data_IF_181264858048
#
_entry.id   IF_181264858048
#
_cell.length_a   1.000
_cell.length_b   1.000
_cell.length_c   1.000
_cell.angle_alpha   90.00
_cell.angle_beta   90.00
_cell.angle_gamma   90.00
#
_symmetry.space_group_name_H-M   'P 1'
#
loop_
_entity.id
_entity.type
_entity.pdbx_description
1 polymer ?
#
# COMPACT_ATOMS: atom_id res chain seq x y z
N UNK A 1 50.66 -33.24 54.05
CA UNK A 1 50.40 -32.98 55.32
C UNK A 1 49.91 -32.05 55.36
N UNK A 2 48.84 -31.89 55.67
CA UNK A 2 47.55 -30.54 56.01
C UNK A 2 47.51 -29.63 55.47
N UNK A 3 46.32 -29.35 54.77
CA UNK A 3 45.03 -28.96 55.33
C UNK A 3 44.20 -28.11 54.70
N UNK A 4 43.63 -28.62 54.25
CA UNK A 4 41.89 -28.20 53.79
C UNK A 4 41.53 -26.35 53.70
N UNK A 5 40.97 -25.98 52.65
CA UNK A 5 39.66 -25.04 52.58
C UNK A 5 39.31 -24.48 51.97
N UNK A 6 38.35 -24.52 50.84
CA UNK A 6 37.01 -23.86 50.40
C UNK A 6 37.60 -22.19 49.98
N UNK A 7 36.37 -21.69 48.86
CA UNK A 7 35.56 -21.21 48.37
C UNK A 7 35.37 -19.74 47.93
N UNK A 8 34.63 -20.24 47.13
CA UNK A 8 33.45 -18.90 46.14
C UNK A 8 34.24 -17.68 45.74
N UNK A 9 34.02 -17.97 43.78
CA UNK A 9 33.37 -16.78 42.95
C UNK A 9 33.26 -15.57 43.03
N UNK A 10 33.79 -14.73 42.33
CA UNK A 10 32.85 -13.95 41.54
C UNK A 10 33.80 -12.97 40.95
N UNK A 11 34.00 -12.90 39.51
CA UNK A 11 34.15 -11.93 38.61
C UNK A 11 34.52 -10.34 38.55
N UNK A 12 35.27 -9.70 37.95
CA UNK A 12 35.29 -8.51 37.35
C UNK A 12 36.85 -8.50 36.71
N UNK A 13 36.80 -8.21 35.38
CA UNK A 13 37.10 -7.21 34.75
C UNK A 13 38.28 -6.40 34.24
N UNK A 14 38.77 -5.96 33.07
CA UNK A 14 39.41 -5.16 32.62
C UNK A 14 40.89 -5.59 32.58
N UNK A 15 41.64 -5.22 31.38
CA UNK A 15 41.73 -4.69 30.26
C UNK A 15 42.97 -5.31 29.30
N UNK A 16 42.71 -5.63 28.40
CA UNK A 16 43.59 -5.75 27.20
C UNK A 16 43.64 -4.34 26.30
N UNK A 17 44.38 -3.40 26.43
CA UNK A 17 45.05 -2.44 25.47
C UNK A 17 45.67 -2.45 24.76
N UNK A 18 46.00 -1.88 24.20
CA UNK A 18 46.78 -1.99 22.20
C UNK A 18 46.16 -2.55 21.34
N UNK A 19 46.28 -2.37 20.01
CA UNK A 19 46.57 -1.29 19.30
C UNK A 19 46.78 -1.46 17.49
N UNK A 20 46.42 -0.14 17.24
CA UNK A 20 47.08 0.10 15.56
C UNK A 20 46.91 -0.59 14.44
N UNK A 21 46.02 -0.23 13.60
CA UNK A 21 45.80 -0.67 12.03
C UNK A 21 45.61 -2.15 11.56
N UNK A 22 44.72 -1.97 10.34
CA UNK A 22 44.54 -2.91 9.27
C UNK A 22 44.07 -4.16 9.26
N UNK A 23 42.66 -3.90 9.02
CA UNK A 23 42.61 -5.06 8.03
C UNK A 23 40.82 -5.05 7.85
N UNK A 24 40.47 -4.87 5.91
CA UNK A 24 39.25 -4.64 6.11
C UNK A 24 38.03 -6.20 6.58
N UNK A 25 37.29 -6.23 7.25
CA UNK A 25 36.50 -6.85 7.19
C UNK A 25 35.19 -6.85 6.69
N UNK A 26 34.45 -7.06 5.42
CA UNK A 26 33.81 -7.28 4.78
C UNK A 26 33.59 -8.46 6.13
N UNK A 27 32.79 -7.94 7.11
CA UNK A 27 31.48 -8.49 7.38
C UNK A 27 30.07 -8.31 6.73
N UNK A 28 29.66 -9.18 5.88
CA UNK A 28 28.53 -8.98 4.95
C UNK A 28 27.46 -8.12 5.71
N UNK A 29 27.10 -7.36 5.44
CA UNK A 29 26.18 -6.79 6.28
C UNK A 29 24.72 -7.54 5.94
N UNK A 30 24.66 -8.18 7.21
CA UNK A 30 23.28 -9.32 7.15
C UNK A 30 22.08 -8.76 6.51
N UNK A 31 22.02 -8.22 5.28
CA UNK A 31 20.79 -7.91 4.77
C UNK A 31 19.56 -8.72 4.94
N UNK A 32 18.92 -8.73 5.83
CA UNK A 32 17.63 -9.81 6.03
C UNK A 32 17.25 -10.03 4.45
N UNK A 33 17.13 -10.95 3.90
CA UNK A 33 16.31 -10.99 2.37
C UNK A 33 14.89 -10.07 2.11
N UNK A 34 15.17 -9.37 1.78
CA UNK A 34 14.35 -8.30 1.10
C UNK A 34 13.22 -9.13 0.52
N UNK A 35 12.09 -9.42 1.32
CA UNK A 35 11.01 -10.33 1.02
C UNK A 35 9.93 -9.67 0.31
N UNK A 36 10.01 -9.64 -0.97
CA UNK A 36 9.01 -8.96 -1.95
C UNK A 36 7.53 -10.06 -1.76
N UNK A 37 6.62 -9.40 -1.92
CA UNK A 37 5.37 -10.26 -1.93
C UNK A 37 5.24 -10.73 -3.39
N UNK A 38 5.34 -11.83 -3.50
CA UNK A 38 4.78 -12.45 -5.18
C UNK A 38 3.49 -12.94 -5.33
N UNK A 39 2.83 -13.22 -4.28
CA UNK A 39 1.30 -13.71 -4.27
C UNK A 39 0.42 -13.44 -3.54
N UNK A 40 -0.95 -12.77 -3.18
CA UNK A 40 -1.80 -12.14 -2.30
C UNK A 40 -3.02 -13.23 -2.85
N UNK A 41 -3.60 -13.65 -1.60
CA UNK A 41 -5.07 -14.58 -2.04
C UNK A 41 -5.99 -14.61 -1.24
N UNK A 42 -6.96 -13.98 -1.57
CA UNK A 42 -8.21 -13.67 -0.76
C UNK A 42 -9.70 -14.66 -1.13
N UNK A 43 -9.60 -14.96 0.07
CA UNK A 43 -10.58 -16.15 0.45
C UNK A 43 -12.16 -15.01 1.86
N UNK A 44 -12.86 -15.81 0.94
CA UNK A 44 -14.31 -15.36 1.99
C UNK A 44 -14.34 -15.73 3.53
N UNK A 45 -15.06 -15.52 4.65
CA UNK A 45 -14.86 -16.17 5.64
C UNK A 45 -15.85 -18.03 5.76
N UNK A 46 -15.87 -18.19 4.77
CA UNK A 46 -15.88 -19.71 4.64
C UNK A 46 -14.43 -20.26 3.97
N UNK A 47 -13.60 -19.26 3.57
CA UNK A 47 -12.27 -20.10 2.71
C UNK A 47 -12.39 -20.43 1.43
N UNK A 48 -13.10 -19.78 0.88
CA UNK A 48 -13.89 -19.90 -0.82
C UNK A 48 -12.78 -19.21 -1.64
N UNK A 49 -11.80 -19.32 -2.32
CA UNK A 49 -11.04 -18.78 -3.01
C UNK A 49 -11.66 -17.44 -3.99
N UNK A 50 -11.80 -16.27 -3.76
CA UNK A 50 -12.48 -15.26 -4.41
C UNK A 50 -11.22 -14.57 -5.41
N UNK A 51 -10.08 -14.53 -5.07
CA UNK A 51 -9.08 -13.36 -5.89
C UNK A 51 -7.24 -13.89 -5.43
N UNK A 52 -6.89 -14.05 -6.79
CA UNK A 52 -5.09 -14.07 -6.54
C UNK A 52 -4.90 -13.13 -7.35
N UNK A 53 -4.31 -12.59 -6.52
CA UNK A 53 -3.22 -11.53 -7.08
C UNK A 53 -1.67 -11.65 -7.32
N UNK A 54 -0.81 -11.58 -8.23
CA UNK A 54 0.68 -12.00 -8.71
C UNK A 54 1.08 -10.64 -9.04
N UNK A 55 2.47 -10.90 -8.45
CA UNK A 55 3.54 -9.29 -8.37
C UNK A 55 4.25 -10.08 -9.23
N UNK A 56 5.24 -9.02 -10.27
CA UNK A 56 5.96 -9.58 -10.94
C UNK A 56 7.18 -7.82 -11.00
N UNK A 57 8.28 -8.34 -10.89
CA UNK A 57 9.41 -7.77 -10.16
C UNK A 57 10.43 -7.31 -11.49
N UNK A 58 11.45 -6.17 -11.05
CA UNK A 58 12.44 -5.76 -11.96
C UNK A 58 13.36 -5.46 -10.59
N UNK A 59 13.98 -6.01 -9.97
CA UNK A 59 14.94 -6.12 -8.75
C UNK A 59 13.74 -5.40 -7.26
N UNK A 60 13.86 -4.75 -7.10
CA UNK A 60 12.86 -3.81 -6.20
C UNK A 60 12.32 -3.11 -6.75
N UNK A 61 11.86 -3.13 -8.19
CA UNK A 61 10.69 -2.19 -8.80
C UNK A 61 9.55 -2.66 -9.07
N UNK A 62 8.30 -2.74 -8.89
CA UNK A 62 7.35 -3.48 -8.66
C UNK A 62 7.18 -3.13 -10.58
N UNK A 63 6.63 -3.88 -11.54
CA UNK A 63 7.10 -3.77 -13.42
C UNK A 63 5.23 -4.25 -13.22
N UNK A 64 4.30 -5.37 -12.67
CA UNK A 64 2.90 -5.39 -12.63
C UNK A 64 2.37 -6.02 -11.48
N UNK A 65 1.51 -6.02 -11.18
CA UNK A 65 0.35 -6.47 -10.73
C UNK A 65 -1.27 -7.21 -11.53
N UNK A 66 -1.09 -8.65 -11.32
CA UNK A 66 -2.35 -9.27 -12.24
C UNK A 66 -2.85 -10.28 -11.12
N UNK A 67 -4.31 -9.08 -11.29
CA UNK A 67 -5.26 -9.99 -10.33
C UNK A 67 -6.67 -10.82 -11.32
N UNK A 68 -6.47 -11.89 -11.11
CA UNK A 68 -7.45 -13.21 -11.24
C UNK A 68 -9.13 -13.40 -10.61
N UNK A 69 -9.82 -12.81 -10.92
CA UNK A 69 -10.96 -13.73 -9.62
C UNK A 69 -11.53 -15.41 -10.52
N UNK A 70 -11.48 -15.77 -9.01
CA UNK A 70 -11.56 -16.96 -9.03
C UNK A 70 -12.69 -17.76 -9.09
N UNK A 71 -13.77 -17.25 -8.34
CA UNK A 71 -15.13 -17.33 -7.95
C UNK A 71 -15.94 -15.42 -7.72
N UNK A 72 -17.56 -15.96 -8.42
CA UNK A 72 -18.19 -15.05 -7.97
C UNK A 72 -18.89 -15.40 -6.43
N UNK A 73 -18.74 -14.45 -5.54
CA UNK A 73 -19.66 -14.56 -4.79
C UNK A 73 -20.96 -13.43 -4.62
N UNK A 74 -20.52 -12.62 -5.51
CA UNK A 74 -21.17 -11.57 -5.80
C UNK A 74 -22.10 -11.22 -6.75
N UNK A 75 -22.71 -12.44 -7.62
CA UNK A 75 -23.98 -12.14 -8.36
C UNK A 75 -24.07 -11.62 -9.38
N UNK A 76 -22.67 -11.24 -9.69
CA UNK A 76 -22.57 -10.60 -11.46
C UNK A 76 -21.62 -11.54 -12.19
N UNK A 77 -22.23 -12.31 -13.20
CA UNK A 77 -21.43 -13.64 -13.97
C UNK A 77 -20.49 -13.60 -14.69
N UNK A 78 -19.83 -12.19 -15.08
CA UNK A 78 -18.81 -11.47 -15.65
C UNK A 78 -17.75 -11.87 -15.19
N UNK A 79 -16.72 -12.72 -15.18
CA UNK A 79 -15.49 -12.94 -14.86
C UNK A 79 -14.71 -11.95 -15.34
N UNK A 80 -13.93 -11.63 -14.53
CA UNK A 80 -12.52 -10.16 -14.96
C UNK A 80 -11.64 -10.36 -14.57
N UNK A 81 -10.46 -9.76 -15.70
CA UNK A 81 -9.45 -9.79 -14.84
C UNK A 81 -8.93 -8.25 -14.94
N UNK A 82 -7.89 -8.13 -13.98
CA UNK A 82 -7.02 -6.82 -14.06
C UNK A 82 -5.54 -6.88 -14.59
N UNK A 83 -5.14 -6.62 -15.02
CA UNK A 83 -3.41 -6.08 -15.35
C UNK A 83 -2.97 -4.48 -14.77
N UNK A 84 -2.03 -4.10 -13.47
CA UNK A 84 -1.82 -2.80 -13.43
C UNK A 84 -0.02 -2.96 -14.03
N UNK A 85 -0.14 -2.27 -14.74
CA UNK A 85 1.44 -1.96 -15.33
C UNK A 85 2.34 -0.42 -14.56
N UNK A 86 3.33 -0.34 -14.37
CA UNK A 86 4.19 0.67 -13.58
C UNK A 86 5.34 0.45 -14.42
N UNK A 87 5.75 2.20 -14.40
CA UNK A 87 6.91 2.88 -15.51
C UNK A 87 7.40 3.34 -14.00
N UNK A 88 9.20 3.77 -14.17
CA UNK A 88 9.70 4.51 -13.41
C UNK A 88 10.60 5.63 -13.97
N UNK A 89 10.98 6.62 -12.91
CA UNK A 89 12.42 7.02 -13.39
C UNK A 89 12.95 7.04 -12.58
N UNK A 90 14.34 6.56 -12.24
CA UNK A 90 15.16 6.35 -11.28
C UNK A 90 14.29 4.90 -10.38
N UNK A 91 14.43 5.66 -9.16
CA UNK A 91 13.47 4.80 -7.87
C UNK A 91 11.71 5.81 -7.77
N UNK A 92 11.43 6.25 -8.67
CA UNK A 92 9.88 6.77 -8.14
C UNK A 92 9.03 6.23 -9.43
N UNK A 93 7.74 6.01 -8.95
CA UNK A 93 6.83 5.63 -9.98
C UNK A 93 6.50 6.68 -10.59
N UNK A 94 6.01 6.60 -12.04
CA UNK A 94 5.92 8.14 -12.86
C UNK A 94 4.60 7.62 -13.56
N UNK A 95 4.46 6.48 -13.76
CA UNK A 95 3.10 6.45 -14.38
C UNK A 95 2.52 4.69 -14.00
N UNK A 96 1.04 4.68 -13.60
CA UNK A 96 0.82 3.45 -13.79
C UNK A 96 -0.41 3.16 -14.79
N UNK A 97 -0.68 2.44 -15.15
CA UNK A 97 -1.98 1.59 -16.54
C UNK A 97 -2.95 0.23 -15.82
N UNK A 98 -4.00 0.67 -15.77
CA UNK A 98 -4.94 -0.08 -15.22
C UNK A 98 -5.84 -0.68 -16.66
N UNK A 99 -5.48 -2.32 -16.65
CA UNK A 99 -6.36 -2.90 -17.97
C UNK A 99 -7.14 -3.84 -17.88
N UNK A 100 -8.41 -3.65 -18.24
CA UNK A 100 -9.28 -5.13 -17.72
C UNK A 100 -9.53 -6.13 -19.08
N UNK A 101 -9.46 -7.05 -18.61
CA UNK A 101 -9.68 -8.19 -19.71
C UNK A 101 -11.29 -8.94 -18.94
N UNK A 102 -12.65 -8.34 -19.38
CA UNK A 102 -13.72 -8.73 -19.29
C UNK A 102 -13.44 -10.66 -19.70
N UNK A 103 -14.07 -11.52 -19.47
CA UNK A 103 -14.49 -13.01 -20.06
C UNK A 103 -14.82 -13.02 -21.42
N UNK A 104 -13.78 -13.62 -22.33
CA UNK A 104 -14.11 -13.73 -23.82
C UNK A 104 -14.23 -12.10 -24.45
N UNK A 105 -13.38 -10.95 -23.98
CA UNK A 105 -13.05 -10.25 -24.65
C UNK A 105 -11.80 -9.33 -24.84
N UNK A 106 -11.32 -8.89 -25.48
CA UNK A 106 -9.80 -8.09 -25.70
C UNK A 106 -9.82 -7.72 -24.53
N UNK A 107 -8.37 -7.14 -23.77
CA UNK A 107 -7.76 -6.62 -22.60
C UNK A 107 -8.34 -4.77 -23.18
N UNK A 108 -8.06 -3.99 -22.52
CA UNK A 108 -8.81 -2.96 -22.32
C UNK A 108 -8.23 -2.29 -21.24
N UNK A 109 -7.47 -0.80 -21.86
CA UNK A 109 -6.62 0.05 -21.23
C UNK A 109 -8.06 0.79 -20.51
N UNK A 110 -8.56 1.07 -18.65
CA UNK A 110 -9.23 1.81 -17.79
C UNK A 110 -9.07 3.12 -17.33
N UNK A 111 -7.59 2.94 -17.26
CA UNK A 111 -7.25 3.85 -16.00
C UNK A 111 -5.49 3.98 -16.24
N UNK A 112 -5.28 5.35 -16.74
CA UNK A 112 -3.70 5.58 -16.65
C UNK A 112 -3.39 6.54 -15.78
N UNK A 113 -2.92 6.80 -14.62
CA UNK A 113 -2.35 7.84 -13.94
C UNK A 113 -0.91 8.16 -13.83
N UNK A 114 -0.27 9.75 -14.52
CA UNK A 114 0.78 10.01 -14.48
C UNK A 114 1.40 10.50 -13.21
N UNK A 115 2.38 10.65 -12.40
CA UNK A 115 3.31 11.01 -11.22
C UNK A 115 4.17 12.10 -11.27
N UNK A 116 3.93 13.55 -10.94
CA UNK A 116 4.92 14.33 -11.18
C UNK A 116 5.58 14.40 -9.47
N UNK A 117 7.12 14.56 -9.61
CA UNK A 117 7.78 14.96 -8.63
C UNK A 117 8.46 15.88 -8.58
N UNK A 118 8.76 16.95 -7.16
CA UNK A 118 9.64 18.38 -7.28
C UNK A 118 11.01 17.70 -7.00
N UNK A 119 12.12 18.08 -7.23
CA UNK A 119 13.72 17.72 -6.91
C UNK A 119 14.15 17.42 -5.61
N UNK A 120 12.92 17.31 -4.84
CA UNK A 120 12.91 16.08 -3.41
C UNK A 120 12.52 14.90 -3.70
N UNK A 121 12.01 14.39 -4.61
CA UNK A 121 11.09 13.39 -4.83
C UNK A 121 10.04 13.16 -3.82
N UNK A 122 9.23 14.44 -3.90
CA UNK A 122 7.67 14.30 -3.03
C UNK A 122 7.10 14.64 -4.25
N UNK A 123 5.64 13.88 -4.26
CA UNK A 123 4.79 13.74 -5.33
C UNK A 123 4.00 15.34 -5.02
N UNK A 124 4.13 15.63 -6.09
CA UNK A 124 3.40 17.75 -6.20
C UNK A 124 2.07 17.34 -7.22
N UNK A 125 2.24 16.33 -8.30
CA UNK A 125 0.78 16.16 -8.90
C UNK A 125 1.05 14.75 -8.99
N UNK A 126 -0.93 14.43 -9.56
CA UNK A 126 -0.91 13.27 -10.00
C UNK A 126 -2.12 13.49 -11.14
N UNK A 127 -2.35 12.81 -12.51
CA UNK A 127 -2.96 13.33 -13.41
C UNK A 127 -3.59 11.63 -13.56
N UNK A 128 -5.19 11.12 -13.19
CA UNK A 128 -5.63 10.33 -13.64
C UNK A 128 -6.95 9.97 -14.50
N UNK A 129 -6.60 9.51 -15.72
CA UNK A 129 -7.24 8.99 -17.10
C UNK A 129 -8.34 8.18 -17.13
N UNK A 130 -9.59 8.32 -16.76
CA UNK A 130 -10.33 7.49 -16.84
C UNK A 130 -10.94 6.82 -18.34
N UNK A 131 -10.92 5.99 -19.05
CA UNK A 131 -11.17 5.49 -20.42
C UNK A 131 -12.67 4.99 -20.64
N UNK A 132 -13.44 5.49 -20.96
CA UNK A 132 -14.95 4.97 -21.70
C UNK A 132 -14.67 4.79 -23.21
N UNK A 133 -16.31 4.47 -23.52
CA UNK A 133 -16.15 4.39 -24.86
C UNK A 133 -15.58 5.42 -25.70
N UNK A 134 -16.40 6.37 -25.46
CA UNK A 134 -15.95 7.20 -26.43
C UNK A 134 -15.27 9.19 -26.29
N UNK A 135 -15.05 8.82 -24.96
CA UNK A 135 -14.46 10.04 -24.20
C UNK A 135 -13.61 9.06 -23.11
N UNK A 136 -13.12 10.46 -22.38
CA UNK A 136 -12.36 10.57 -20.98
C UNK A 136 -12.97 11.19 -20.18
N UNK A 137 -12.41 11.00 -19.04
CA UNK A 137 -12.54 12.16 -17.49
C UNK A 137 -11.13 12.25 -16.93
N UNK A 138 -10.40 12.99 -16.51
CA UNK A 138 -9.36 13.42 -16.48
C UNK A 138 -9.81 14.04 -14.73
N UNK A 139 -8.85 13.46 -13.71
CA UNK A 139 -8.85 13.90 -12.63
C UNK A 139 -7.52 14.36 -12.58
N UNK A 140 -7.28 15.21 -12.35
CA UNK A 140 -5.77 16.29 -12.02
C UNK A 140 -5.81 16.66 -10.03
N UNK A 141 -4.94 16.04 -9.48
CA UNK A 141 -5.04 16.07 -7.90
C UNK A 141 -3.73 17.38 -8.40
N UNK A 142 -3.54 18.49 -7.41
CA UNK A 142 -2.19 19.28 -7.03
C UNK A 142 -1.87 18.45 -5.42
N UNK A 143 -0.51 18.58 -5.33
CA UNK A 143 -0.51 18.47 -3.63
C UNK A 143 0.40 19.52 -3.27
N UNK A 144 -0.20 20.75 -2.03
CA UNK A 144 0.94 21.25 -2.07
C UNK A 144 1.65 20.87 -0.20
N UNK A 145 2.53 20.78 -0.13
CA UNK A 145 3.46 20.45 1.41
C UNK A 145 3.15 21.61 1.84
N UNK A 146 2.47 21.35 3.14
CA UNK A 146 2.55 22.64 4.57
C UNK A 146 3.75 22.24 5.31
N UNK A 147 3.99 21.10 5.74
CA UNK A 147 4.91 20.94 6.88
C UNK A 147 5.36 19.61 6.38
N UNK A 148 6.08 18.49 7.22
CA UNK A 148 6.28 17.17 7.34
C UNK A 148 5.60 15.93 7.08
N UNK A 149 4.64 16.36 8.10
CA UNK A 149 3.03 15.92 8.52
C UNK A 149 1.85 16.29 7.62
N UNK A 150 1.88 17.12 7.26
CA UNK A 150 0.68 17.79 6.59
C UNK A 150 0.50 18.56 4.93
N UNK A 151 0.43 17.96 4.37
CA UNK A 151 -0.35 18.11 2.70
C UNK A 151 -1.49 18.88 2.48
N UNK A 152 -1.87 20.07 1.77
CA UNK A 152 -3.05 20.08 1.19
C UNK A 152 -3.44 19.47 -0.31
N UNK A 153 -4.42 19.11 -0.64
CA UNK A 153 -4.67 18.64 -2.11
C UNK A 153 -5.83 19.62 -2.44
N UNK A 154 -5.96 19.83 -3.76
CA UNK A 154 -7.03 20.12 -4.71
C UNK A 154 -7.29 19.49 -5.74
N UNK A 155 -8.29 18.71 -6.51
CA UNK A 155 -8.41 18.50 -7.34
C UNK A 155 -9.54 18.70 -8.12
N UNK A 156 -9.26 18.81 -9.64
CA UNK A 156 -9.78 19.21 -11.01
C UNK A 156 -10.13 17.65 -11.54
N UNK A 157 -11.74 18.33 -12.49
CA UNK A 157 -12.58 17.48 -13.12
C UNK A 157 -11.95 18.04 -14.44
N UNK A 158 -11.93 17.61 -15.53
CA UNK A 158 -12.11 17.67 -17.08
C UNK A 158 -12.71 16.46 -17.91
N UNK A 159 -13.38 16.89 -19.02
CA UNK A 159 -14.04 16.33 -19.45
C UNK A 159 -13.60 16.18 -20.82
N UNK A 160 -13.18 14.96 -21.68
CA UNK A 160 -12.47 14.93 -22.88
C UNK A 160 -13.09 15.58 -24.09
N UNK A 161 -14.50 15.68 -23.97
CA UNK A 161 -15.11 16.41 -25.33
C UNK A 161 -15.43 18.10 -25.33
N UNK A 162 -15.04 18.45 -23.78
CA UNK A 162 -15.38 19.96 -23.98
C UNK A 162 -14.11 20.65 -23.27
N UNK A 163 -13.04 19.62 -22.87
CA UNK A 163 -11.96 20.12 -22.08
C UNK A 163 -12.13 21.19 -20.90
N UNK A 164 -12.66 21.04 -20.24
CA UNK A 164 -13.04 22.60 -19.73
C UNK A 164 -12.63 21.83 -18.24
N UNK A 165 -11.85 22.15 -17.34
CA UNK A 165 -11.12 21.69 -16.07
C UNK A 165 -11.81 22.94 -15.07
N UNK A 166 -12.05 21.82 -14.46
CA UNK A 166 -13.24 22.68 -13.05
C UNK A 166 -12.63 22.48 -11.89
N UNK A 167 -12.64 23.35 -11.09
CA UNK A 167 -12.43 22.92 -9.57
C UNK A 167 -13.66 21.88 -9.12
N UNK A 168 -13.05 20.64 -8.41
CA UNK A 168 -14.26 19.95 -7.86
C UNK A 168 -14.11 19.59 -6.16
N UNK A 169 -12.56 19.54 -5.71
CA UNK A 169 -12.76 19.26 -4.14
C UNK A 169 -11.14 19.84 -4.07
N UNK A 170 -11.35 19.84 -2.54
CA UNK A 170 -9.95 20.57 -1.98
C UNK A 170 -9.97 19.74 -0.25
N UNK A 171 -8.48 19.66 0.29
CA UNK A 171 -8.82 18.83 1.73
C UNK A 171 -7.13 18.73 1.74
N UNK A 172 -6.96 18.12 3.41
CA UNK A 172 -6.08 18.18 3.82
C UNK A 172 -5.65 16.28 3.91
N UNK A 173 -4.27 16.01 4.17
CA UNK A 173 -3.77 14.86 4.31
C UNK A 173 -2.66 14.99 5.42
N UNK A 174 -2.79 14.55 6.25
CA UNK A 174 -2.29 14.34 7.46
C UNK A 174 -1.49 12.97 7.70
N UNK A 175 0.16 12.91 7.96
CA UNK A 175 1.26 11.67 8.03
C UNK A 175 1.37 11.50 9.71
N UNK A 176 1.93 10.28 9.78
CA UNK A 176 2.79 10.20 11.20
C UNK A 176 4.60 9.87 10.89
N UNK A 177 5.00 9.70 11.62
CA UNK A 177 6.52 10.22 11.79
C UNK A 177 7.10 8.86 10.55
N UNK A 178 6.45 7.99 10.12
CA UNK A 178 6.46 7.04 9.05
C UNK A 178 6.21 7.34 7.74
N UNK A 179 5.86 8.73 7.58
CA UNK A 179 4.72 8.95 6.67
C UNK A 179 3.80 8.01 6.09
N UNK A 180 2.52 7.01 6.93
CA UNK A 180 1.91 6.37 6.75
C UNK A 180 0.71 7.89 6.89
N UNK A 181 -0.30 7.78 6.14
CA UNK A 181 -1.38 8.56 5.70
C UNK A 181 -2.25 7.89 6.94
N UNK A 182 -2.73 9.01 8.32
CA UNK A 182 -3.64 8.50 9.49
C UNK A 182 -4.64 9.58 9.21
N UNK A 183 -4.60 10.28 8.72
CA UNK A 183 -5.94 11.18 8.42
C UNK A 183 -6.47 12.08 6.68
N UNK A 184 -7.45 11.74 6.38
CA UNK A 184 -7.95 12.42 5.29
C UNK A 184 -9.18 13.13 5.44
N UNK A 185 -9.09 14.96 5.06
CA UNK A 185 -10.16 15.67 5.01
C UNK A 185 -10.13 16.36 4.25
N UNK A 186 -11.92 16.07 3.65
CA UNK A 186 -12.37 17.16 2.86
C UNK A 186 -12.37 18.34 3.12
N UNK A 187 -13.21 18.28 4.32
CA UNK A 187 -13.76 19.79 4.89
C UNK A 187 -13.53 19.25 6.48
N UNK A 188 -12.20 20.20 6.99
CA UNK A 188 -12.31 19.39 8.61
C UNK A 188 -14.02 20.28 8.98
N UNK A 189 -14.32 21.30 8.69
CA UNK A 189 -15.22 21.69 9.34
C UNK A 189 -16.70 20.85 9.73
N UNK A 190 -16.74 19.90 8.43
CA UNK A 190 -17.90 19.21 8.26
C UNK A 190 -18.53 17.65 8.89
N UNK A 191 -16.42 17.42 9.55
CA UNK A 191 -16.62 16.20 10.28
C UNK A 191 -15.66 14.78 9.28
N UNK A 192 -16.28 14.96 7.68
CA UNK A 192 -15.96 14.08 7.01
C UNK A 192 -14.92 14.26 6.86
N UNK A 193 -13.90 13.46 7.24
CA UNK A 193 -12.90 12.56 6.85
C UNK A 193 -12.74 11.57 7.18
N UNK A 194 -11.60 11.17 6.64
CA UNK A 194 -10.93 9.16 6.99
C UNK A 194 -9.97 9.18 7.53
N UNK A 195 -9.79 7.93 8.64
CA UNK A 195 -8.77 7.57 9.49
C UNK A 195 -8.44 6.36 9.10
N UNK A 196 -6.96 6.16 9.47
CA UNK A 196 -6.38 4.87 9.23
C UNK A 196 -5.50 4.98 10.30
N UNK A 197 -5.40 3.65 10.88
CA UNK A 197 -4.43 3.06 12.18
C UNK A 197 -3.37 2.17 11.79
N UNK A 198 -2.27 1.91 11.89
CA UNK A 198 -1.43 0.95 11.38
C UNK A 198 -0.49 0.13 12.66
N UNK A 199 -0.38 -0.96 12.14
CA UNK A 199 0.59 -1.69 12.85
C UNK A 199 2.17 -1.37 12.78
N UNK A 200 2.63 -1.47 14.30
CA UNK A 200 4.32 -1.48 14.02
C UNK A 200 5.29 -2.08 13.39
N UNK A 201 4.63 -3.07 13.07
CA UNK A 201 5.50 -4.42 11.82
C UNK A 201 5.74 -3.71 10.63
N UNK A 202 6.49 -4.61 9.56
CA UNK A 202 6.68 -4.35 8.15
C UNK A 202 5.09 -4.38 7.50
N UNK A 203 5.15 -3.81 6.45
CA UNK A 203 4.13 -3.51 5.24
C UNK A 203 4.28 -4.94 4.36
N UNK A 204 3.36 -5.84 3.84
CA UNK A 204 3.71 -6.61 2.37
C UNK A 204 4.78 -5.36 1.19
N UNK A 205 4.30 -4.44 0.79
CA UNK A 205 4.75 -3.68 -0.18
C UNK A 205 6.24 -3.20 0.25
N UNK A 206 6.89 -2.91 1.65
CA UNK A 206 7.75 -2.02 2.29
C UNK A 206 9.13 -1.53 1.15
N UNK A 207 9.30 -3.18 0.66
CA UNK A 207 10.43 -3.15 -0.34
C UNK A 207 10.33 -2.98 -1.52
N UNK A 208 9.18 -2.24 -2.32
CA UNK A 208 8.95 -1.57 -3.64
C UNK A 208 9.18 -0.50 -3.93
N UNK A 209 10.41 -0.36 -4.29
CA UNK A 209 10.98 1.27 -4.68
C UNK A 209 9.64 2.06 -4.98
N UNK A 210 9.08 3.30 -4.54
CA UNK A 210 8.81 4.30 -5.04
C UNK A 210 7.19 4.27 -4.62
N UNK A 211 6.58 2.81 -3.98
CA UNK A 211 5.00 2.66 -3.54
C UNK A 211 4.91 3.34 -2.53
N UNK A 212 5.52 3.85 -1.76
CA UNK A 212 5.77 4.68 -0.76
C UNK A 212 5.23 6.33 -1.06
N UNK A 213 5.40 6.42 -2.29
CA UNK A 213 5.23 8.23 -2.78
C UNK A 213 4.26 8.26 -3.30
N UNK A 214 3.23 7.03 -3.66
CA UNK A 214 2.17 7.38 -4.27
C UNK A 214 0.80 6.28 -3.32
N UNK A 215 1.04 6.13 -2.64
CA UNK A 215 -0.06 5.88 -1.26
C UNK A 215 -1.16 6.71 -1.13
N UNK A 216 -1.60 7.65 -1.82
CA UNK A 216 -2.73 8.32 -2.01
C UNK A 216 -4.01 7.16 -2.60
N UNK A 217 -4.43 6.76 -1.84
CA UNK A 217 -5.97 6.06 -1.57
C UNK A 217 -6.84 6.89 -2.47
N UNK A 218 -7.58 6.36 -3.57
CA UNK A 218 -8.59 7.40 -4.70
C UNK A 218 -9.11 8.07 -3.41
N UNK A 219 -9.00 9.27 -3.43
CA UNK A 219 -9.57 10.32 -2.84
C UNK A 219 -11.14 10.23 -2.93
N UNK A 220 -11.72 9.99 -1.96
CA UNK A 220 -13.37 10.19 -1.76
C UNK A 220 -13.93 11.40 -2.14
N UNK A 221 -14.46 11.74 -3.83
CA UNK A 221 -16.00 11.80 -3.63
C UNK A 221 -15.80 10.92 -5.46
N UNK A 222 -17.06 10.27 -4.90
CA UNK A 222 -17.46 9.94 -6.26
C UNK A 222 -17.02 9.84 -7.99
N UNK A 223 -16.71 8.98 -7.99
CA UNK A 223 -17.05 8.05 -9.47
C UNK A 223 -17.64 6.70 -8.19
N UNK A 224 -19.00 6.36 -9.05
CA UNK A 224 -19.42 4.78 -9.00
C UNK A 224 -18.57 4.15 -9.69
N UNK A 225 -17.13 3.51 -9.51
CA UNK A 225 -16.98 2.65 -10.10
C UNK A 225 -17.01 1.49 -9.36
N UNK A 226 -18.43 0.67 -8.90
CA UNK A 226 -18.43 -0.27 -8.00
C UNK A 226 -18.27 -1.21 -8.66
N UNK A 227 -17.01 -1.80 -9.15
CA UNK A 227 -16.16 -3.21 -8.73
C UNK A 227 -14.49 -2.92 -8.45
N UNK A 228 -14.10 -1.55 -8.88
CA UNK A 228 -12.66 -1.32 -8.46
C UNK A 228 -12.49 -1.10 -6.94
N UNK A 229 -13.43 -1.78 -5.62
CA UNK A 229 -13.11 -1.81 -4.36
C UNK A 229 -11.91 -3.44 -4.30
N UNK A 230 -10.45 -3.25 -4.72
CA UNK A 230 -9.41 -3.88 -4.15
C UNK A 230 -8.71 -3.35 -3.66
N UNK A 231 -8.60 -1.73 -3.68
CA UNK A 231 -7.48 -1.11 -3.76
C UNK A 231 -7.40 -0.35 -2.55
N UNK A 232 -7.97 -0.81 -1.02
CA UNK A 232 -7.35 -0.67 0.41
C UNK A 232 -6.47 -1.18 1.25
N UNK A 233 -6.42 -2.56 0.25
CA UNK A 233 -5.57 -3.94 1.28
C UNK A 233 -3.86 -4.04 0.81
N UNK A 234 -3.97 -3.47 -0.32
CA UNK A 234 -2.62 -3.38 -0.98
C UNK A 234 -1.48 -2.90 -0.46
N UNK A 235 -1.35 -2.02 0.12
CA UNK A 235 -0.28 -0.93 1.28
C UNK A 235 0.07 -1.48 1.68
N UNK A 236 -0.66 -1.29 2.99
CA UNK A 236 -0.19 -1.03 4.45
C UNK A 236 -0.68 -2.04 5.24
N UNK A 237 -0.01 -2.41 6.49
CA UNK A 237 -0.76 -2.94 7.53
C UNK A 237 -1.55 -2.33 8.59
N UNK A 238 -2.71 -2.15 7.87
CA UNK A 238 -3.50 -1.30 8.66
C UNK A 238 -4.58 -1.73 9.14
N UNK A 239 -4.42 -1.29 10.79
CA UNK A 239 -5.26 -2.43 12.05
C UNK A 239 -6.48 -1.75 12.02
N UNK A 240 -6.96 -0.39 11.49
CA UNK A 240 -8.30 0.22 11.85
C UNK A 240 -8.21 1.12 10.68
N UNK A 241 -9.78 1.14 9.71
CA UNK A 241 -9.91 2.02 8.91
C UNK A 241 -11.41 2.16 9.28
N UNK A 242 -11.71 3.63 9.12
CA UNK A 242 -12.77 4.63 8.78
C UNK A 242 -12.96 5.34 7.80
N UNK A 243 -13.45 5.21 7.14
CA UNK A 243 -14.16 5.93 5.68
C UNK A 243 -15.41 6.14 5.78
N UNK A 244 -16.06 7.80 5.17
CA UNK A 244 -17.19 7.98 5.56
C UNK A 244 -17.63 6.93 4.24
N UNK A 245 -19.43 6.43 4.29
CA UNK A 245 -20.16 6.11 2.75
C UNK A 245 -19.99 4.34 3.16
N UNK A 246 -18.30 3.76 4.14
CA UNK A 246 -18.35 2.32 4.17
C UNK A 246 -18.31 2.35 5.59
N UNK A 247 -18.50 0.87 5.80
CA UNK A 247 -18.57 -0.18 7.44
C UNK A 247 -16.76 0.22 7.92
N UNK A 248 -16.90 0.73 8.81
CA UNK A 248 -15.24 0.92 9.78
C UNK A 248 -14.78 -0.77 9.77
N UNK A 249 -13.40 -0.62 9.29
CA UNK A 249 -13.08 -1.84 9.50
C UNK A 249 -11.89 -2.19 10.39
N UNK A 250 -11.90 -3.84 10.77
CA UNK A 250 -10.30 -3.76 11.41
C UNK A 250 -9.85 -4.99 11.23
N UNK A 251 -8.77 -5.10 11.00
CA UNK A 251 -7.69 -5.88 10.44
C UNK A 251 -6.87 -6.57 12.08
N UNK A 252 -6.17 -7.95 11.62
CA UNK A 252 -5.47 -9.18 12.66
C UNK A 252 -4.73 -9.88 11.53
N UNK A 253 -3.44 -9.50 11.80
CA UNK A 253 -2.48 -9.82 10.80
C UNK A 253 -1.44 -10.92 11.86
N UNK A 254 -1.20 -12.05 11.11
CA UNK A 254 -0.31 -13.13 11.24
C UNK A 254 0.77 -12.61 11.03
N UNK A 255 2.29 -12.87 11.09
CA UNK A 255 3.38 -12.90 10.53
C UNK A 255 4.48 -13.62 10.75
N UNK A 256 5.67 -13.54 9.50
CA UNK A 256 6.72 -14.63 9.40
C UNK A 256 7.61 -13.63 10.78
N UNK A 257 8.47 -15.11 10.89
CA UNK A 257 9.74 -14.70 12.28
C UNK A 257 10.44 -13.35 11.71
N UNK A 258 10.49 -12.78 10.16
CA UNK A 258 10.89 -11.69 9.80
C UNK A 258 10.01 -10.38 10.09
N UNK A 259 9.00 -10.35 10.39
CA UNK A 259 8.04 -9.42 10.63
C UNK A 259 7.34 -8.79 9.53
N UNK A 260 7.04 -9.85 8.19
CA UNK A 260 6.17 -9.77 7.26
C UNK A 260 4.94 -10.53 7.74
N UNK A 261 3.83 -9.80 6.99
CA UNK A 261 2.07 -10.12 7.60
C UNK A 261 2.58 -11.70 6.53
N UNK A 262 1.94 -12.43 6.86
CA UNK A 262 1.50 -14.14 6.35
C UNK A 262 0.30 -14.37 6.09
N UNK A 263 -0.62 -13.56 6.66
CA UNK A 263 -1.85 -13.51 6.60
C UNK A 263 -2.82 -12.19 7.58
N UNK A 264 -3.57 -12.18 6.87
CA UNK A 264 -4.83 -10.69 7.49
C UNK A 264 -6.26 -11.45 7.87
N UNK A 265 -6.78 -11.51 8.11
CA UNK A 265 -8.22 -11.15 9.20
C UNK A 265 -8.87 -9.95 8.63
N UNK A 266 -9.86 -9.72 7.93
CA UNK A 266 -10.53 -8.33 7.57
C UNK A 266 -12.28 -8.59 8.37
N UNK A 267 -12.20 -7.51 8.99
CA UNK A 267 -13.86 -8.06 9.93
C UNK A 267 -14.12 -6.11 9.59
N UNK A 268 -15.42 -6.34 9.82
CA UNK A 268 -16.56 -5.51 9.52
C UNK A 268 -16.91 -5.06 10.83
N UNK A 269 -16.84 -3.75 11.47
CA UNK A 269 -17.25 -3.03 12.89
C UNK A 269 -18.90 -3.23 13.00
N UNK A 270 -19.66 -3.47 12.12
CA UNK A 270 -21.38 -3.96 12.20
C UNK A 270 -22.04 -5.04 13.13
N UNK A 271 -22.69 -4.16 14.39
CA UNK A 271 -23.23 -5.13 15.10
C UNK A 271 -22.14 -6.63 15.98
N UNK A 272 -21.10 -6.16 16.23
CA UNK A 272 -20.01 -7.11 16.38
C UNK A 272 -18.80 -7.07 14.93
N UNK A 273 -18.11 -7.39 15.44
CA UNK A 273 -16.71 -7.85 14.66
C UNK A 273 -17.24 -9.53 13.62
N UNK A 274 -17.65 -8.77 12.41
CA UNK A 274 -17.59 -9.80 11.65
C UNK A 274 -17.13 -10.42 10.71
N UNK A 275 -16.40 -11.47 10.46
CA UNK A 275 -15.03 -11.82 9.38
C UNK A 275 -15.58 -11.51 8.20
N UNK A 276 -15.19 -10.77 7.36
CA UNK A 276 -15.27 -10.33 5.98
C UNK A 276 -14.53 -11.06 5.06
N UNK A 277 -13.26 -11.24 4.91
CA UNK A 277 -12.32 -11.80 3.95
C UNK A 277 -11.16 -12.26 5.09
N UNK A 278 -10.23 -13.56 4.40
CA UNK A 278 -9.05 -14.02 4.47
C UNK A 278 -8.21 -13.48 3.57
N UNK A 279 -7.13 -12.67 3.99
CA UNK A 279 -5.82 -12.60 2.46
C UNK A 279 -4.48 -13.59 3.06
N UNK A 280 -4.45 -14.37 2.19
CA UNK A 280 -2.76 -14.81 2.73
C UNK A 280 -1.69 -14.57 1.51
N UNK A 281 -0.71 -14.37 2.20
CA UNK A 281 0.94 -13.58 1.58
C UNK A 281 1.75 -14.43 1.27
N UNK A 282 2.34 -14.33 0.13
CA UNK A 282 3.19 -15.61 -0.20
C UNK A 282 4.68 -14.11 -0.99
N UNK A 283 5.86 -14.71 -0.18
CA UNK A 283 7.02 -13.67 -0.65
C UNK A 283 7.94 -14.36 -0.98
N UNK A 284 8.59 -14.06 -1.81
CA UNK A 284 10.03 -15.02 -2.43
C UNK A 284 11.00 -14.88 -1.09
#
# INVERSE_FOLDING_TARGET
MNKLALGLVGLMLMLFSCSSDSSGSDSPVVVAPSALVKKITTSDSAGKLLVTTTFSYDGNKIVSESWKQNSFSMGTDIGYSYRMDYSYTGNLITNKRIYVTPLGYTERQIIKIDYVYDSNGDLISSVEEHYLENYKTILKILYIKIDNNTQDFKIFLTDSRDNIETPYQNGKIFFDANRNIIKMAYSEEEGYFSTLVYDLKSNPKKNILGYNKIIYFGLPTNFNLHPLIPHLDRSNNILKMNIPGYYPTKNQYTYNTNGYPIERKEYYEYNGDKLNAIFQYFYE
#
